data_IF_722995975834
#
_entry.id   IF_722995975834
#
_cell.length_a   1.000
_cell.length_b   1.000
_cell.length_c   1.000
_cell.angle_alpha   90.00
_cell.angle_beta   90.00
_cell.angle_gamma   90.00
#
_symmetry.space_group_name_H-M   'P 1'
#
loop_
_entity.id
_entity.type
_entity.pdbx_description
1 polymer ?
#
# COMPACT_ATOMS: atom_id res chain seq x y z
N UNK A 1 0.70 21.76 -52.10
CA UNK A 1 -0.60 22.12 -52.80
C UNK A 1 -1.62 22.00 -52.03
N UNK A 2 -2.02 23.20 -51.56
CA UNK A 2 -2.94 24.60 -52.38
C UNK A 2 -4.38 23.66 -51.56
N UNK A 3 -5.22 24.48 -50.74
CA UNK A 3 -5.85 25.68 -51.26
C UNK A 3 -6.46 26.63 -50.40
N UNK A 4 -6.05 27.94 -49.87
CA UNK A 4 -6.45 28.38 -49.27
C UNK A 4 -8.02 28.78 -49.56
N UNK A 5 -9.02 29.33 -48.87
CA UNK A 5 -10.69 29.71 -48.85
C UNK A 5 -10.71 30.49 -48.48
N UNK A 6 -11.05 32.09 -48.59
CA UNK A 6 -11.08 33.46 -48.01
C UNK A 6 -12.50 33.14 -47.28
N UNK A 7 -12.58 35.03 -46.40
CA UNK A 7 -13.42 34.61 -45.52
C UNK A 7 -14.40 35.91 -46.14
N UNK A 8 -15.84 35.86 -46.13
CA UNK A 8 -16.59 36.98 -46.61
C UNK A 8 -17.05 38.56 -45.89
N UNK A 9 -16.57 39.17 -46.57
CA UNK A 9 -16.70 41.01 -45.90
C UNK A 9 -18.31 41.29 -45.45
N UNK A 10 -18.78 41.34 -44.03
CA UNK A 10 -20.17 42.21 -44.20
C UNK A 10 -20.16 42.91 -43.32
N UNK A 11 -20.71 44.21 -44.13
CA UNK A 11 -20.75 45.61 -43.63
C UNK A 11 -21.39 46.26 -42.61
N UNK A 12 -21.00 47.46 -42.26
CA UNK A 12 -21.47 48.09 -41.28
C UNK A 12 -22.50 48.80 -41.77
N UNK A 13 -24.09 48.35 -40.63
CA UNK A 13 -25.28 49.57 -40.86
C UNK A 13 -25.20 49.95 -39.15
N UNK A 14 -25.41 51.24 -39.57
CA UNK A 14 -25.83 51.75 -37.93
C UNK A 14 -27.09 52.19 -38.37
N UNK A 15 -27.81 51.87 -37.46
CA UNK A 15 -29.21 52.41 -37.22
C UNK A 15 -29.32 53.02 -35.73
N UNK A 16 -29.23 54.08 -35.63
CA UNK A 16 -29.77 55.15 -34.31
C UNK A 16 -31.02 54.82 -33.83
N UNK A 17 -31.61 54.34 -32.30
CA UNK A 17 -32.68 54.60 -32.17
C UNK A 17 -32.82 55.43 -31.19
N UNK A 18 -33.91 56.19 -30.34
CA UNK A 18 -33.74 56.80 -29.34
C UNK A 18 -33.97 56.27 -28.07
N UNK A 19 -33.27 56.95 -27.08
CA UNK A 19 -33.07 56.60 -25.54
C UNK A 19 -34.16 57.07 -24.98
N UNK A 20 -35.41 56.34 -24.60
CA UNK A 20 -36.08 56.41 -23.49
C UNK A 20 -35.16 56.80 -21.97
N UNK A 21 -35.41 57.62 -21.79
CA UNK A 21 -34.64 58.43 -20.14
C UNK A 21 -35.46 58.35 -19.21
N UNK A 22 -35.54 56.89 -18.41
CA UNK A 22 -35.88 56.37 -17.10
C UNK A 22 -35.27 56.88 -16.00
N UNK A 23 -35.78 57.48 -15.06
CA UNK A 23 -35.30 58.33 -13.77
C UNK A 23 -35.94 57.11 -12.93
N UNK A 24 -35.05 55.95 -12.59
CA UNK A 24 -35.57 55.14 -10.76
C UNK A 24 -35.81 56.16 -10.06
N UNK A 25 -36.89 56.17 -9.19
CA UNK A 25 -37.31 56.96 -7.74
C UNK A 25 -36.26 56.15 -7.05
N UNK A 26 -35.44 57.22 -5.84
CA UNK A 26 -34.51 56.23 -4.89
C UNK A 26 -34.85 55.21 -4.07
N UNK A 27 -36.47 54.96 -3.87
CA UNK A 27 -37.27 54.28 -3.25
C UNK A 27 -37.11 53.07 -3.88
N UNK A 28 -36.89 52.50 -5.11
CA UNK A 28 -37.09 51.27 -5.48
C UNK A 28 -36.03 50.57 -4.99
N UNK A 29 -35.01 51.03 -5.20
CA UNK A 29 -33.73 50.34 -4.79
C UNK A 29 -33.13 49.72 -3.43
N UNK A 30 -34.15 50.38 -2.66
CA UNK A 30 -34.41 49.80 -1.10
C UNK A 30 -34.76 48.55 -0.80
N UNK A 31 -36.00 47.85 -1.21
CA UNK A 31 -36.12 47.13 -1.66
C UNK A 31 -35.90 45.95 -2.32
N UNK A 32 -34.66 46.04 -3.09
CA UNK A 32 -34.45 45.41 -4.07
C UNK A 32 -33.15 44.62 -3.03
N UNK A 33 -32.54 45.33 -2.51
CA UNK A 33 -31.33 44.89 -1.88
C UNK A 33 -31.89 43.98 -0.84
N UNK A 34 -32.79 44.23 0.16
CA UNK A 34 -32.78 43.69 1.16
C UNK A 34 -33.60 41.61 0.36
N UNK A 35 -34.21 41.79 -0.52
CA UNK A 35 -34.37 40.22 -1.23
C UNK A 35 -32.93 39.59 -2.02
N UNK A 36 -32.13 40.32 -2.08
CA UNK A 36 -30.97 39.44 -2.28
C UNK A 36 -29.83 39.15 -1.51
N UNK A 37 -29.99 39.64 -0.11
CA UNK A 37 -28.98 39.53 0.74
C UNK A 37 -30.11 37.92 1.91
N UNK A 38 -31.63 37.83 1.73
CA UNK A 38 -32.18 36.63 2.29
C UNK A 38 -32.02 35.52 1.70
N UNK A 39 -31.77 35.82 0.28
CA UNK A 39 -30.91 34.50 -0.76
C UNK A 39 -29.32 34.41 -0.77
N UNK A 40 -28.58 34.86 0.12
CA UNK A 40 -27.18 34.54 0.32
C UNK A 40 -27.39 33.95 1.88
N UNK A 41 -28.35 33.65 2.62
CA UNK A 41 -28.42 32.42 3.92
C UNK A 41 -28.96 31.23 3.63
N UNK A 42 -28.91 31.02 2.21
CA UNK A 42 -29.52 29.79 1.86
C UNK A 42 -28.36 28.91 2.51
N UNK A 43 -28.71 28.26 3.49
CA UNK A 43 -27.65 27.24 4.09
C UNK A 43 -26.64 26.52 3.15
N UNK A 44 -25.29 26.78 3.42
CA UNK A 44 -24.45 25.52 3.51
C UNK A 44 -24.96 24.59 4.32
N UNK A 45 -25.79 23.69 4.28
CA UNK A 45 -25.82 22.36 4.45
C UNK A 45 -24.69 21.93 4.97
N UNK A 46 -24.31 21.92 6.08
CA UNK A 46 -23.40 21.40 6.54
C UNK A 46 -23.16 20.04 6.51
N UNK A 47 -22.53 19.55 5.49
CA UNK A 47 -22.21 18.26 5.24
C UNK A 47 -21.36 17.14 5.56
N UNK A 48 -20.85 17.95 6.58
CA UNK A 48 -20.07 16.92 7.66
C UNK A 48 -20.23 16.10 8.35
N UNK A 49 -21.20 16.52 9.08
CA UNK A 49 -21.72 15.53 10.07
C UNK A 49 -22.43 14.18 9.36
N UNK A 50 -22.62 14.49 8.08
CA UNK A 50 -23.27 13.04 7.11
C UNK A 50 -22.01 12.76 6.73
N UNK A 51 -21.10 13.02 6.25
CA UNK A 51 -19.35 12.90 5.47
C UNK A 51 -18.99 12.07 6.84
N UNK A 52 -18.77 12.61 8.14
CA UNK A 52 -18.61 11.21 9.11
C UNK A 52 -19.30 10.32 9.43
N UNK A 53 -20.63 10.32 9.69
CA UNK A 53 -21.55 9.16 9.76
C UNK A 53 -21.08 8.30 8.46
N UNK A 54 -20.83 8.62 7.36
CA UNK A 54 -20.90 7.65 6.09
C UNK A 54 -19.54 7.16 6.54
N UNK A 55 -18.47 7.94 6.88
CA UNK A 55 -16.98 7.66 7.05
C UNK A 55 -17.02 6.71 8.20
N UNK A 56 -17.64 7.23 9.19
CA UNK A 56 -17.72 5.76 10.60
C UNK A 56 -18.23 4.22 10.04
N UNK A 57 -19.25 4.71 9.38
CA UNK A 57 -19.95 3.42 8.82
C UNK A 57 -18.92 2.38 7.68
N UNK A 58 -18.62 3.76 6.94
CA UNK A 58 -17.66 2.77 6.07
C UNK A 58 -16.25 1.54 6.56
N UNK A 59 -15.64 2.73 7.81
CA UNK A 59 -14.90 2.29 8.53
C UNK A 59 -15.32 0.88 9.40
N UNK A 60 -16.52 0.95 10.34
CA UNK A 60 -17.06 -0.30 10.83
C UNK A 60 -17.66 -1.12 9.51
N UNK A 61 -18.50 -1.54 8.81
CA UNK A 61 -18.41 -2.66 7.99
C UNK A 61 -17.75 -2.88 6.95
N UNK A 62 -16.58 -2.03 6.57
CA UNK A 62 -15.50 -2.79 5.43
C UNK A 62 -14.22 -2.82 5.87
N UNK A 63 -13.86 -2.42 7.50
CA UNK A 63 -12.39 -2.50 7.34
C UNK A 63 -12.41 -3.13 8.89
N UNK A 64 -13.88 -2.73 9.96
CA UNK A 64 -13.24 -3.35 11.61
C UNK A 64 -14.10 -4.84 11.64
N UNK A 65 -15.76 -4.71 11.14
CA UNK A 65 -16.02 -5.90 11.11
C UNK A 65 -15.56 -6.95 9.84
N UNK A 66 -15.20 -6.71 9.37
CA UNK A 66 -13.86 -8.14 7.93
C UNK A 66 -13.46 -9.07 9.31
N UNK A 67 -13.26 -10.02 8.40
CA UNK A 67 -12.14 -11.16 8.97
C UNK A 67 -10.66 -10.58 8.45
N UNK A 68 -9.96 -10.89 9.34
CA UNK A 68 -8.18 -10.56 8.74
C UNK A 68 -8.11 -9.24 8.34
N UNK A 69 -6.89 -9.46 7.30
CA UNK A 69 -6.32 -7.81 6.79
C UNK A 69 -7.12 -7.42 5.66
N UNK A 70 -8.33 -6.62 5.68
CA UNK A 70 -9.06 -5.95 5.04
C UNK A 70 -9.04 -4.73 4.21
N UNK A 71 -8.17 -4.49 2.99
CA UNK A 71 -7.78 -2.98 2.27
C UNK A 71 -8.79 -2.63 1.54
N UNK A 72 -9.99 -2.32 1.61
CA UNK A 72 -11.24 -1.87 0.77
C UNK A 72 -10.19 -0.74 -0.62
N UNK A 73 -10.57 -1.10 -1.41
CA UNK A 73 -10.54 -0.60 -2.62
C UNK A 73 -11.40 0.61 -3.03
N UNK A 74 -11.19 1.47 -2.92
CA UNK A 74 -12.07 3.13 -3.15
C UNK A 74 -12.34 3.62 -4.55
N UNK A 75 -12.98 3.92 -5.38
CA UNK A 75 -13.06 5.14 -6.31
C UNK A 75 -12.78 6.27 -5.92
N UNK A 76 -12.51 7.01 -6.23
CA UNK A 76 -12.58 8.71 -6.32
C UNK A 76 -13.93 9.45 -6.25
N UNK A 77 -14.76 8.44 -6.94
CA UNK A 77 -16.51 8.70 -6.19
C UNK A 77 -16.40 8.98 -4.70
N UNK A 78 -16.22 7.45 -4.50
CA UNK A 78 -16.39 7.28 -3.07
C UNK A 78 -15.86 7.67 -2.02
N UNK A 79 -14.72 8.03 -2.20
CA UNK A 79 -13.69 9.19 -1.14
C UNK A 79 -14.27 10.20 -1.29
N UNK A 80 -15.19 10.77 -2.25
CA UNK A 80 -16.25 12.16 -2.48
C UNK A 80 -17.16 12.18 -1.34
N UNK A 81 -17.74 11.15 -1.40
CA UNK A 81 -18.80 11.11 -0.06
C UNK A 81 -18.64 11.31 1.48
N UNK A 82 -16.79 10.92 1.83
CA UNK A 82 -16.29 11.09 2.85
C UNK A 82 -16.21 12.64 3.35
N UNK A 83 -15.58 13.47 2.16
CA UNK A 83 -15.83 15.32 2.49
C UNK A 83 -14.13 14.95 2.57
N UNK A 84 -14.14 15.62 3.91
CA UNK A 84 -12.62 16.04 4.55
C UNK A 84 -12.10 14.43 4.95
N UNK A 85 -13.53 13.74 5.56
CA UNK A 85 -12.40 12.38 6.07
C UNK A 85 -11.60 11.35 5.08
N UNK A 86 -11.87 11.86 3.66
CA UNK A 86 -11.35 10.98 2.29
C UNK A 86 -9.65 10.81 2.70
N UNK A 87 -8.74 11.62 3.17
CA UNK A 87 -7.49 12.20 3.70
C UNK A 87 -6.78 11.19 5.01
N UNK A 88 -7.86 11.37 5.86
CA UNK A 88 -7.43 10.11 6.82
C UNK A 88 -7.98 8.60 6.28
N UNK A 89 -8.47 8.33 5.19
CA UNK A 89 -8.30 7.22 4.70
C UNK A 89 -7.11 6.52 4.05
N UNK A 90 -6.83 8.04 3.06
CA UNK A 90 -5.40 7.95 2.46
C UNK A 90 -4.48 7.32 2.99
N UNK A 91 -4.13 8.00 4.44
CA UNK A 91 -3.35 7.77 5.94
C UNK A 91 -2.74 6.18 5.31
N UNK A 92 -3.95 5.41 5.76
CA UNK A 92 -4.05 4.31 5.84
C UNK A 92 -3.50 3.10 4.68
N UNK A 93 -4.38 3.44 3.82
CA UNK A 93 -4.49 3.41 2.37
C UNK A 93 -2.79 3.27 1.57
N UNK A 94 -2.51 4.36 2.09
CA UNK A 94 -0.80 5.21 1.63
C UNK A 94 0.20 4.22 2.36
N UNK A 95 0.27 3.83 3.16
CA UNK A 95 1.26 2.69 4.12
C UNK A 95 1.04 1.35 3.43
N UNK A 96 -0.10 0.79 2.96
CA UNK A 96 -0.18 -0.49 2.16
C UNK A 96 0.27 -0.33 0.88
N UNK A 97 -0.20 0.92 -0.09
CA UNK A 97 0.66 1.59 -1.23
C UNK A 97 2.22 1.21 -1.15
N UNK A 98 2.63 1.45 -0.11
CA UNK A 98 4.44 1.88 0.15
C UNK A 98 4.61 0.75 0.09
N UNK A 99 3.93 -0.64 0.82
CA UNK A 99 4.89 -1.38 1.34
C UNK A 99 4.52 -2.76 0.27
N UNK A 100 3.25 -2.58 -0.72
CA UNK A 100 3.07 -3.19 -1.59
C UNK A 100 4.10 -3.42 -2.80
N UNK A 101 4.22 -1.70 -3.13
CA UNK A 101 5.58 -1.00 -4.07
C UNK A 101 7.04 -1.95 -4.05
N UNK A 102 7.33 -1.92 -2.53
CA UNK A 102 8.57 -2.59 -1.80
C UNK A 102 8.58 -4.22 -2.16
N UNK A 103 7.17 -4.88 -2.00
CA UNK A 103 7.15 -6.25 -1.99
C UNK A 103 7.54 -6.48 -3.49
N UNK A 104 6.64 -5.79 -4.47
CA UNK A 104 6.44 -5.65 -5.89
C UNK A 104 7.69 -5.87 -6.22
N UNK A 105 8.64 -4.88 -5.86
CA UNK A 105 10.23 -4.67 -7.10
C UNK A 105 11.04 -5.79 -6.16
N UNK A 106 11.21 -6.29 -5.16
CA UNK A 106 11.81 -7.32 -4.52
C UNK A 106 11.71 -8.23 -4.89
N UNK A 107 10.57 -8.61 -4.89
CA UNK A 107 9.92 -10.28 -5.67
C UNK A 107 10.41 -9.98 -7.46
N UNK A 108 9.92 -9.03 -8.08
CA UNK A 108 10.60 -9.37 -8.82
C UNK A 108 11.52 -9.53 -9.36
N UNK A 109 12.79 -9.05 -8.68
CA UNK A 109 14.00 -9.27 -8.42
C UNK A 109 14.23 -10.91 -8.27
N UNK A 110 14.04 -11.22 -6.93
CA UNK A 110 14.13 -12.72 -6.98
C UNK A 110 13.76 -13.59 -7.90
N UNK A 111 12.37 -13.32 -8.55
CA UNK A 111 12.01 -14.17 -9.65
C UNK A 111 12.53 -14.08 -10.98
N UNK A 112 13.30 -13.08 -11.10
CA UNK A 112 14.58 -13.09 -12.41
C UNK A 112 16.12 -13.95 -12.30
N UNK A 113 15.89 -14.18 -11.02
CA UNK A 113 17.36 -15.13 -11.04
C UNK A 113 16.89 -16.59 -10.53
N UNK A 114 15.36 -16.79 -10.44
CA UNK A 114 15.04 -18.16 -10.25
C UNK A 114 14.56 -18.45 -8.72
N UNK A 115 13.91 -18.87 -8.44
CA UNK A 115 13.47 -19.94 -6.88
C UNK A 115 14.33 -21.10 -7.19
N UNK A 116 14.98 -21.43 -6.03
CA UNK A 116 15.60 -22.49 -5.73
C UNK A 116 14.20 -23.57 -5.37
N UNK A 117 14.50 -24.77 -6.30
CA UNK A 117 13.43 -26.41 -5.88
C UNK A 117 14.00 -26.75 -5.39
N UNK A 118 15.82 -27.36 -5.21
CA UNK A 118 16.28 -28.40 -4.64
C UNK A 118 17.35 -28.38 -4.33
N UNK A 119 18.31 -28.79 -4.26
CA UNK A 119 19.49 -28.56 -3.14
C UNK A 119 20.59 -28.49 -4.39
N UNK A 120 20.40 -29.28 -5.70
CA UNK A 120 21.24 -28.40 -6.72
C UNK A 120 20.71 -27.06 -7.32
N UNK A 121 19.38 -26.74 -7.23
CA UNK A 121 18.85 -25.46 -7.63
C UNK A 121 19.55 -24.12 -6.57
N UNK A 122 19.49 -24.98 -5.82
CA UNK A 122 20.25 -23.70 -4.82
C UNK A 122 21.87 -23.82 -4.85
N UNK A 123 22.74 -24.61 -5.26
CA UNK A 123 23.62 -24.31 -5.98
C UNK A 123 23.60 -23.48 -6.84
N UNK A 124 22.97 -23.69 -7.97
CA UNK A 124 23.14 -23.28 -9.28
C UNK A 124 22.78 -21.84 -8.86
N UNK A 125 22.14 -21.45 -8.45
CA UNK A 125 21.14 -20.24 -8.00
C UNK A 125 21.32 -19.78 -7.08
N UNK A 126 22.29 -19.88 -6.19
CA UNK A 126 23.10 -18.91 -5.03
C UNK A 126 23.32 -17.72 -4.62
N UNK A 127 23.43 -17.08 -5.96
CA UNK A 127 23.32 -15.87 -6.33
C UNK A 127 21.91 -15.03 -5.68
N UNK A 128 21.27 -15.67 -5.67
CA UNK A 128 19.40 -15.06 -5.15
C UNK A 128 19.67 -14.85 -3.83
N UNK A 129 20.89 -15.60 -2.99
CA UNK A 129 20.91 -15.34 -1.37
C UNK A 129 20.94 -14.04 -0.81
N UNK A 130 22.00 -13.26 -1.64
CA UNK A 130 22.54 -11.53 -1.26
C UNK A 130 21.47 -10.67 -1.74
N UNK A 131 20.46 -10.77 -2.80
CA UNK A 131 19.35 -10.53 -3.43
C UNK A 131 18.47 -10.60 -2.62
N UNK A 132 17.76 -11.60 -2.05
CA UNK A 132 16.93 -11.67 -0.67
C UNK A 132 17.07 -10.99 0.46
N UNK A 133 18.69 -11.57 0.90
CA UNK A 133 19.28 -10.66 1.98
C UNK A 133 18.81 -9.15 2.05
N UNK A 134 19.39 -8.56 1.05
CA UNK A 134 19.48 -6.88 0.71
C UNK A 134 17.87 -6.35 0.41
N UNK A 135 17.01 -7.68 -0.28
CA UNK A 135 15.75 -7.24 -0.33
C UNK A 135 15.11 -7.44 0.99
N UNK A 136 14.96 -7.72 1.83
CA UNK A 136 14.41 -8.44 3.64
C UNK A 136 15.19 -6.67 4.01
N UNK A 137 16.33 -6.41 4.09
CA UNK A 137 16.87 -5.42 4.65
C UNK A 137 16.53 -3.94 4.03
N UNK A 138 15.82 -3.88 3.18
CA UNK A 138 15.34 -2.69 2.09
C UNK A 138 13.37 -3.02 2.31
N UNK A 139 13.11 -4.11 3.18
CA UNK A 139 11.83 -4.00 3.20
C UNK A 139 11.01 -3.63 4.17
N UNK A 140 12.16 -4.27 5.56
CA UNK A 140 12.04 -3.21 5.99
C UNK A 140 12.07 -2.24 6.91
N UNK A 141 13.61 -1.87 6.20
CA UNK A 141 13.39 0.26 6.02
C UNK A 141 12.28 0.36 5.33
N UNK A 142 11.48 0.29 4.46
CA UNK A 142 10.69 0.75 3.98
C UNK A 142 8.70 0.80 4.72
N UNK A 143 9.14 -0.81 5.34
CA UNK A 143 8.15 -0.71 6.11
C UNK A 143 8.50 -0.05 7.69
N UNK A 144 9.34 0.13 8.44
CA UNK A 144 9.56 1.08 9.74
C UNK A 144 8.96 2.89 9.18
N UNK A 145 9.70 3.02 7.40
CA UNK A 145 9.43 4.42 7.38
C UNK A 145 7.99 4.88 6.98
N UNK A 146 7.28 4.12 6.15
CA UNK A 146 5.40 3.78 5.73
C UNK A 146 4.84 4.28 7.08
N UNK A 147 5.10 3.46 8.39
CA UNK A 147 4.65 2.92 9.37
C UNK A 147 5.10 4.84 9.88
N UNK A 148 6.02 5.15 10.09
CA UNK A 148 6.41 6.39 10.74
C UNK A 148 5.87 7.45 10.18
N UNK A 149 5.67 7.30 8.88
CA UNK A 149 4.96 8.47 8.07
C UNK A 149 3.32 8.84 8.15
N UNK A 150 2.55 7.15 8.44
CA UNK A 150 1.46 7.39 8.75
C UNK A 150 1.03 7.83 10.03
N UNK A 151 1.73 7.05 11.41
CA UNK A 151 1.95 7.53 12.31
C UNK A 151 2.01 9.22 12.59
N UNK A 152 3.12 9.99 11.97
CA UNK A 152 2.74 11.17 11.99
C UNK A 152 2.13 11.93 11.38
N UNK A 153 1.09 11.68 10.26
CA UNK A 153 -0.04 12.12 9.35
C UNK A 153 -1.13 11.61 10.51
N UNK A 154 -1.02 10.94 11.45
CA UNK A 154 -2.47 10.15 11.97
C UNK A 154 -2.55 11.49 13.14
N UNK A 155 -1.36 11.88 13.90
CA UNK A 155 -1.23 12.40 14.81
C UNK A 155 -1.43 13.78 14.57
N UNK A 156 -1.80 14.35 13.41
CA UNK A 156 -1.72 15.58 13.27
C UNK A 156 -2.95 15.93 12.67
N UNK A 157 -3.98 14.51 12.59
CA UNK A 157 -5.31 14.27 12.21
C UNK A 157 -6.48 15.55 13.56
N UNK A 158 -7.40 16.35 13.00
CA UNK A 158 -8.44 16.60 14.25
C UNK A 158 -9.27 16.22 13.67
N UNK A 159 -9.66 14.76 14.59
CA UNK A 159 -11.05 14.01 14.96
C UNK A 159 -11.89 14.83 16.02
N UNK A 160 -13.47 14.63 15.55
CA UNK A 160 -14.16 14.48 16.11
C UNK A 160 -14.37 13.44 17.15
N UNK A 161 -14.50 13.27 18.80
CA UNK A 161 -14.55 12.39 19.33
C UNK A 161 -14.95 10.66 18.91
N UNK A 162 -16.04 10.63 18.37
CA UNK A 162 -17.27 9.85 17.58
C UNK A 162 -16.18 9.30 16.70
N UNK A 163 -15.75 10.01 15.81
CA UNK A 163 -14.90 9.44 14.63
C UNK A 163 -13.42 9.11 15.01
N UNK A 164 -12.73 9.20 16.14
CA UNK A 164 -11.20 9.46 16.55
C UNK A 164 -11.47 7.97 17.08
N UNK A 165 -12.64 7.39 17.78
CA UNK A 165 -12.89 6.09 18.92
C UNK A 165 -12.90 5.01 17.88
N UNK A 166 -13.42 5.34 16.53
CA UNK A 166 -13.41 4.57 15.37
C UNK A 166 -12.29 3.92 14.61
N UNK A 167 -11.55 5.32 14.42
CA UNK A 167 -10.69 5.58 13.31
C UNK A 167 -9.58 4.81 13.96
N UNK A 168 -9.09 4.70 15.36
CA UNK A 168 -7.82 4.72 16.24
C UNK A 168 -8.33 2.57 16.17
N UNK A 169 -9.50 2.00 16.12
CA UNK A 169 -9.22 0.85 15.79
C UNK A 169 -9.08 0.49 14.23
N UNK A 170 -10.06 1.17 13.24
CA UNK A 170 -9.41 0.62 12.16
C UNK A 170 -7.83 0.62 11.50
N UNK A 171 -7.24 1.92 12.09
CA UNK A 171 -5.84 2.30 11.81
C UNK A 171 -4.65 1.30 12.30
N UNK A 172 -5.56 0.37 14.29
CA UNK A 172 -4.73 -0.48 14.36
C UNK A 172 -4.64 -1.95 13.78
N UNK A 173 -5.40 -2.03 12.97
CA UNK A 173 -5.80 -2.94 12.10
C UNK A 173 -5.56 -2.96 10.88
N UNK A 174 -5.24 -1.88 10.11
CA UNK A 174 -4.99 -1.37 8.71
C UNK A 174 -3.65 -1.08 8.91
N UNK A 175 -2.82 -0.39 9.86
CA UNK A 175 -1.32 -0.08 9.76
C UNK A 175 -0.62 -0.93 10.89
N UNK A 176 -0.90 -0.80 12.64
CA UNK A 176 0.01 -0.89 13.56
C UNK A 176 0.02 -2.63 13.46
N UNK A 177 -0.69 -3.36 13.19
CA UNK A 177 -0.74 -4.94 13.85
C UNK A 177 -0.45 -5.30 12.27
N UNK A 178 -0.48 -5.01 11.11
CA UNK A 178 0.81 -5.64 9.96
C UNK A 178 1.89 -5.29 10.14
N UNK A 179 2.40 -3.66 10.33
CA UNK A 179 3.27 -3.52 10.48
C UNK A 179 4.23 -4.51 11.81
N UNK A 180 3.37 -4.43 12.46
CA UNK A 180 4.35 -5.76 14.17
C UNK A 180 3.99 -6.66 13.55
N UNK A 181 3.66 -7.73 12.63
CA UNK A 181 3.51 -9.01 12.01
C UNK A 181 4.74 -8.86 11.13
N UNK A 182 4.76 -7.95 10.47
CA UNK A 182 6.00 -8.02 9.35
C UNK A 182 7.48 -7.61 10.16
N UNK A 183 7.30 -6.61 11.26
CA UNK A 183 8.80 -6.82 12.10
C UNK A 183 9.26 -7.83 13.16
N UNK A 184 7.96 -8.90 12.51
CA UNK A 184 8.43 -9.76 13.71
C UNK A 184 8.76 -10.62 13.00
N UNK A 185 8.85 -11.13 11.58
CA UNK A 185 8.86 -12.15 10.64
C UNK A 185 9.76 -11.74 10.04
N UNK A 186 10.23 -10.58 9.52
CA UNK A 186 11.91 -10.28 9.10
C UNK A 186 12.82 -10.74 9.93
N UNK A 187 13.12 -10.67 11.20
CA UNK A 187 14.37 -11.80 12.18
C UNK A 187 14.14 -12.90 11.76
N UNK A 188 13.23 -13.97 11.88
CA UNK A 188 13.03 -15.22 11.95
C UNK A 188 13.62 -15.01 10.49
N UNK A 189 12.63 -15.10 9.34
CA UNK A 189 13.28 -15.52 8.24
C UNK A 189 14.98 -14.79 7.88
N UNK A 190 15.28 -13.68 8.46
CA UNK A 190 16.73 -13.10 8.36
C UNK A 190 18.00 -14.60 8.98
N UNK A 191 17.44 -14.81 10.24
CA UNK A 191 17.84 -16.28 10.77
C UNK A 191 18.02 -17.06 10.40
N UNK A 192 17.20 -17.94 9.10
CA UNK A 192 17.50 -18.70 8.43
C UNK A 192 18.37 -18.38 7.17
N UNK A 193 18.79 -17.50 6.74
CA UNK A 193 19.61 -17.36 5.53
C UNK A 193 21.11 -17.86 5.98
N UNK A 194 21.87 -17.06 6.95
CA UNK A 194 23.09 -17.86 7.13
C UNK A 194 23.60 -19.23 6.93
N UNK A 195 22.16 -20.38 7.75
CA UNK A 195 22.61 -21.68 7.23
C UNK A 195 22.09 -22.02 5.97
N UNK A 196 21.58 -21.58 5.17
CA UNK A 196 21.20 -21.57 3.54
C UNK A 196 22.62 -21.51 2.81
N UNK A 197 23.30 -20.27 3.24
CA UNK A 197 24.36 -19.35 2.57
C UNK A 197 25.38 -20.58 2.95
N UNK A 198 25.74 -20.94 4.06
CA UNK A 198 26.73 -22.27 4.18
C UNK A 198 26.17 -23.40 3.41
N UNK A 199 25.05 -24.15 3.68
CA UNK A 199 24.83 -25.08 3.04
C UNK A 199 24.82 -24.93 1.34
N UNK A 200 24.85 -23.65 0.75
CA UNK A 200 25.07 -23.27 -0.84
C UNK A 200 26.09 -23.40 -1.18
N UNK A 201 27.02 -22.62 0.21
CA UNK A 201 28.50 -22.37 -0.65
C UNK A 201 29.37 -24.11 -0.36
N UNK A 202 29.16 -24.69 0.45
CA UNK A 202 29.66 -25.84 0.44
C UNK A 202 28.82 -27.07 -0.82
N UNK A 203 27.93 -27.08 -1.14
CA UNK A 203 27.93 -27.59 -2.66
C UNK A 203 28.48 -27.33 -3.42
N UNK A 204 28.20 -25.90 -3.78
CA UNK A 204 29.33 -25.07 -4.63
C UNK A 204 30.84 -25.50 -4.73
N UNK A 205 31.38 -25.72 -3.32
CA UNK A 205 32.53 -25.66 -3.33
C UNK A 205 33.13 -27.65 -3.67
N UNK A 206 32.07 -28.61 -3.35
CA UNK A 206 31.76 -29.70 -3.75
C UNK A 206 30.89 -30.43 -4.44
N UNK A 207 31.07 -29.47 -5.92
CA UNK A 207 30.30 -29.20 -7.12
C UNK A 207 30.88 -31.23 -7.73
N UNK A 208 32.11 -31.38 -7.67
CA UNK A 208 32.76 -32.35 -8.03
C UNK A 208 32.95 -33.56 -7.78
N UNK A 209 32.77 -33.59 -6.35
CA UNK A 209 32.26 -34.77 -5.22
C UNK A 209 30.82 -34.64 -5.24
N UNK A 210 29.83 -34.11 -5.03
CA UNK A 210 28.78 -33.59 -4.90
C UNK A 210 27.59 -33.98 -6.19
N UNK A 211 27.03 -34.92 -6.53
CA UNK A 211 26.34 -34.97 -7.73
C UNK A 211 24.80 -35.21 -7.51
N UNK A 212 23.65 -34.68 -8.26
CA UNK A 212 22.96 -35.22 -8.01
C UNK A 212 21.77 -36.23 -8.64
N UNK A 213 21.20 -37.13 -8.35
CA UNK A 213 20.24 -38.17 -9.11
C UNK A 213 18.85 -37.75 -8.98
N UNK A 214 17.71 -37.70 -9.33
CA UNK A 214 16.52 -37.45 -9.27
C UNK A 214 16.09 -36.39 -8.12
N UNK A 215 16.97 -35.26 -8.21
CA UNK A 215 17.08 -34.05 -7.02
C UNK A 215 18.03 -34.65 -5.61
N UNK A 216 17.96 -35.84 -5.58
CA UNK A 216 19.15 -36.51 -4.18
C UNK A 216 20.35 -36.36 -4.46
N UNK A 217 20.69 -35.48 -3.22
CA UNK A 217 22.24 -35.69 -3.45
C UNK A 217 23.15 -37.37 -3.15
N UNK A 218 24.36 -37.37 -4.20
CA UNK A 218 25.30 -38.54 -4.26
C UNK A 218 26.56 -38.24 -4.23
N UNK A 219 27.19 -38.93 -2.98
CA UNK A 219 28.36 -38.49 -1.56
C UNK A 219 28.72 -39.29 -1.94
N UNK A 220 30.18 -40.30 -2.47
CA UNK A 220 30.84 -40.61 -1.88
C UNK A 220 31.82 -41.34 -0.73
N UNK A 221 32.51 -40.20 -0.71
CA UNK A 221 33.43 -39.92 0.42
C UNK A 221 32.31 -39.51 1.90
N UNK A 222 32.57 -40.29 2.78
CA UNK A 222 31.86 -40.49 4.52
C UNK A 222 32.16 -39.32 4.93
N UNK A 223 33.17 -38.50 5.02
CA UNK A 223 32.80 -37.44 5.94
C UNK A 223 32.39 -35.93 5.03
N UNK A 224 32.32 -36.13 3.97
CA UNK A 224 31.73 -35.47 2.67
C UNK A 224 30.53 -34.96 3.13
N UNK A 225 29.59 -36.80 3.30
CA UNK A 225 28.29 -36.74 3.34
C UNK A 225 27.72 -36.76 4.22
N UNK A 226 28.69 -36.57 5.89
CA UNK A 226 28.33 -36.55 6.81
C UNK A 226 27.91 -34.71 7.15
N UNK A 227 29.23 -33.94 6.51
CA UNK A 227 28.83 -32.87 6.81
C UNK A 227 28.00 -31.91 6.15
N UNK A 228 27.50 -33.07 4.88
CA UNK A 228 26.43 -31.87 3.62
C UNK A 228 25.13 -32.62 4.49
N UNK A 229 25.10 -33.77 5.41
CA UNK A 229 23.59 -33.87 6.26
C UNK A 229 23.89 -33.52 7.46
N UNK A 230 24.70 -32.38 8.11
CA UNK A 230 24.41 -31.63 9.50
C UNK A 230 24.26 -30.19 8.84
N UNK A 231 24.96 -29.59 7.51
CA UNK A 231 24.19 -28.60 7.00
C UNK A 231 22.76 -28.72 6.82
N UNK A 232 22.46 -29.70 5.55
CA UNK A 232 20.79 -29.78 5.61
C UNK A 232 20.11 -29.94 6.92
N UNK A 233 20.42 -30.56 7.70
CA UNK A 233 20.22 -30.82 9.18
C UNK A 233 19.49 -28.81 9.67
N UNK A 234 20.52 -28.47 9.70
CA UNK A 234 20.55 -27.23 10.62
C UNK A 234 20.64 -26.17 9.59
N UNK A 235 19.75 -25.78 7.93
CA UNK A 235 19.21 -25.47 7.32
C UNK A 235 17.59 -25.69 7.49
N UNK A 236 17.71 -27.22 7.76
CA UNK A 236 16.66 -27.65 8.12
C UNK A 236 15.21 -26.73 9.62
N UNK A 237 16.19 -27.07 10.13
CA UNK A 237 15.95 -26.29 11.69
C UNK A 237 15.85 -24.98 12.10
N UNK A 238 16.76 -24.18 10.65
CA UNK A 238 16.20 -22.56 10.39
C UNK A 238 14.67 -22.24 10.12
N UNK A 239 14.82 -23.21 8.76
CA UNK A 239 13.16 -23.72 8.65
C UNK A 239 12.17 -23.44 8.98
N UNK A 240 12.17 -24.61 10.10
CA UNK A 240 11.24 -24.61 10.77
C UNK A 240 10.62 -23.34 12.12
N UNK A 241 11.88 -22.94 12.45
CA UNK A 241 11.69 -21.05 13.19
C UNK A 241 10.94 -20.92 12.37
N UNK A 242 11.06 -20.30 10.90
CA UNK A 242 10.04 -19.89 9.98
C UNK A 242 8.73 -19.81 9.92
N UNK A 243 8.49 -20.93 10.10
CA UNK A 243 6.98 -21.47 9.85
C UNK A 243 6.06 -21.40 10.93
N UNK A 244 6.33 -20.73 12.28
CA UNK A 244 6.01 -20.15 13.15
C UNK A 244 5.43 -18.51 12.65
N UNK A 245 6.19 -17.61 11.90
CA UNK A 245 5.97 -16.37 11.31
C UNK A 245 4.78 -16.49 9.84
N UNK A 246 5.32 -17.83 9.53
CA UNK A 246 4.18 -17.85 8.23
C UNK A 246 3.21 -18.52 8.75
N UNK A 247 2.95 -18.87 10.08
CA UNK A 247 1.85 -19.35 10.57
C UNK A 247 1.05 -17.66 11.54
N UNK A 248 1.43 -17.08 11.95
CA UNK A 248 1.01 -15.83 12.40
C UNK A 248 0.41 -14.94 11.01
N UNK A 249 1.23 -14.20 9.90
CA UNK A 249 0.89 -13.86 8.94
C UNK A 249 -0.23 -14.40 8.16
N UNK A 250 -0.38 -16.07 8.19
CA UNK A 250 -1.58 -16.23 7.59
C UNK A 250 -2.99 -15.99 8.87
N UNK A 251 -2.57 -16.23 9.93
CA UNK A 251 -3.60 -16.01 11.03
C UNK A 251 -4.50 -14.68 10.77
N UNK A 252 -3.23 -13.65 10.70
CA UNK A 252 -3.66 -11.87 10.54
C UNK A 252 -4.17 -11.91 8.93
N UNK A 253 -4.13 -12.52 8.29
CA UNK A 253 -4.62 -12.13 6.77
C UNK A 253 -5.83 -12.99 6.82
N UNK A 254 -6.19 -13.86 7.50
CA UNK A 254 -7.08 -14.66 7.61
C UNK A 254 -8.20 -14.67 8.29
N UNK A 255 -7.82 -13.86 9.92
CA UNK A 255 -8.74 -13.07 10.78
C UNK A 255 -8.99 -14.07 11.96
N UNK A 256 -7.92 -15.19 12.41
CA UNK A 256 -7.79 -16.62 13.11
C UNK A 256 -6.98 -15.89 14.06
#
# INVERSE_FOLDING_TARGET
MQALVPAPDVGTMNAALPSPSFRPSRRAFALAGALVLALATGGCIDSEPQQRRTFITFLKTRVIDKPGLHIPIMSDKDLADFGPYADHYRIMNGFHHKLDASISKDLARAMQIGTPRSLEDLRDHRAILPVLKAGMVNMKSELDKAEGDADAARKALKQPPDLKAVYDIAYDRMVTTPAKVFCELVPLIQGMLPAIEDLAAYLDEHRNTITFRGGSPVVSDPATRAKLTALIDTAGKAAQASEEGKRKLRAMAEGK
#
